data_IF_404798379465
#
_entry.id   IF_404798379465
#
_cell.length_a   1.000
_cell.length_b   1.000
_cell.length_c   1.000
_cell.angle_alpha   90.00
_cell.angle_beta   90.00
_cell.angle_gamma   90.00
#
_symmetry.space_group_name_H-M   'P 1'
#
loop_
_entity.id
_entity.type
_entity.pdbx_description
1 polymer ?
#
# COMPACT_ATOMS: atom_id res chain seq x y z
N UNK A 1 30.05 -16.80 1.22
CA UNK A 1 28.59 -16.90 0.52
C UNK A 1 27.35 -16.17 1.95
N UNK A 2 26.57 -15.08 1.39
CA UNK A 2 25.85 -15.43 2.32
C UNK A 2 24.47 -16.17 2.16
N UNK A 3 24.14 -16.96 2.64
CA UNK A 3 23.26 -17.85 2.74
C UNK A 3 22.26 -17.07 3.29
N UNK A 4 21.14 -16.55 2.15
CA UNK A 4 19.87 -16.10 3.00
C UNK A 4 19.19 -16.73 2.90
N UNK A 5 18.39 -16.93 4.39
CA UNK A 5 17.83 -18.26 4.37
C UNK A 5 16.34 -18.21 3.64
N UNK A 6 16.23 -19.51 3.44
CA UNK A 6 14.55 -19.14 2.53
C UNK A 6 13.26 -18.44 3.42
N UNK A 7 13.51 -18.65 4.25
CA UNK A 7 12.74 -17.95 5.79
C UNK A 7 12.80 -16.21 4.69
N UNK A 8 14.12 -15.77 5.18
CA UNK A 8 14.15 -14.41 4.66
C UNK A 8 13.98 -14.43 2.98
N UNK A 9 14.05 -15.45 2.20
CA UNK A 9 13.07 -14.77 0.56
C UNK A 9 12.04 -14.77 0.79
N UNK A 10 10.96 -15.98 1.44
CA UNK A 10 9.66 -15.44 1.92
C UNK A 10 9.12 -14.65 2.51
N UNK A 11 9.30 -13.78 3.55
CA UNK A 11 9.79 -12.79 4.06
C UNK A 11 9.70 -11.63 3.30
N UNK A 12 10.60 -11.58 2.55
CA UNK A 12 11.05 -10.23 1.52
C UNK A 12 9.28 -10.88 0.04
N UNK A 13 9.34 -11.98 -0.11
CA UNK A 13 8.30 -11.94 -0.99
C UNK A 13 6.80 -11.44 -0.43
N UNK A 14 6.56 -11.97 0.68
CA UNK A 14 5.31 -11.41 0.99
C UNK A 14 5.45 -9.55 1.54
N UNK A 15 6.61 -8.88 1.94
CA UNK A 15 6.36 -7.85 1.48
C UNK A 15 6.30 -7.24 0.32
N UNK A 16 6.79 -7.50 -0.81
CA UNK A 16 6.75 -7.40 -2.32
C UNK A 16 5.22 -7.27 -2.57
N UNK A 17 4.45 -8.79 -1.87
CA UNK A 17 3.04 -8.94 -2.34
C UNK A 17 2.24 -7.76 -0.98
N UNK A 18 2.67 -7.20 -0.42
CA UNK A 18 1.86 -5.95 0.15
C UNK A 18 2.44 -5.01 -0.05
N UNK A 19 1.01 -4.25 -0.19
CA UNK A 19 1.46 -2.53 -0.67
C UNK A 19 0.47 -1.79 0.48
N UNK A 20 1.42 -0.57 0.83
CA UNK A 20 0.51 0.39 2.29
C UNK A 20 -0.08 1.64 0.98
N UNK A 21 -1.53 1.10 1.39
CA UNK A 21 -2.44 2.58 0.90
C UNK A 21 -3.21 3.49 1.41
N UNK A 22 -2.96 4.48 1.44
CA UNK A 22 -3.08 5.57 2.16
C UNK A 22 -4.60 5.93 2.00
N UNK A 23 -4.91 5.70 3.69
CA UNK A 23 -6.78 6.12 4.14
C UNK A 23 -7.10 7.31 4.30
N UNK A 24 -7.79 8.44 3.31
CA UNK A 24 -8.26 9.59 3.71
C UNK A 24 -9.70 9.71 4.02
N UNK A 25 -10.08 10.50 4.97
CA UNK A 25 -11.24 10.48 5.68
C UNK A 25 -11.65 11.95 4.86
N UNK A 26 -13.03 11.79 4.41
CA UNK A 26 -13.76 12.29 3.82
C UNK A 26 -12.99 12.74 2.18
N UNK A 27 -12.93 12.28 1.57
CA UNK A 27 -12.74 12.81 0.10
C UNK A 27 -13.25 13.16 -0.53
N UNK A 28 -13.50 14.51 -0.72
CA UNK A 28 -14.14 15.12 -2.32
C UNK A 28 -13.48 15.94 -3.04
N UNK A 29 -14.10 16.25 -3.88
CA UNK A 29 -13.46 17.02 -4.84
C UNK A 29 -13.95 18.55 -4.87
N UNK A 30 -13.07 19.76 -4.74
CA UNK A 30 -13.24 20.86 -4.68
C UNK A 30 -13.63 22.16 -5.35
N UNK A 31 -14.38 23.10 -5.57
CA UNK A 31 -14.53 23.63 -6.57
C UNK A 31 -13.63 23.73 -7.80
N UNK A 32 -12.56 23.57 -7.57
CA UNK A 32 -11.14 23.52 -9.01
C UNK A 32 -10.98 22.26 -8.93
N UNK A 33 -11.80 20.94 -8.86
CA UNK A 33 -11.40 19.32 -9.47
C UNK A 33 -10.99 19.23 -8.54
N UNK A 34 -9.84 19.55 -7.87
CA UNK A 34 -8.84 18.87 -7.04
C UNK A 34 -9.11 17.79 -5.79
N UNK A 35 -8.47 16.48 -5.74
CA UNK A 35 -9.44 15.37 -4.78
C UNK A 35 -8.49 16.49 -3.24
N UNK A 36 -9.70 16.52 -2.59
CA UNK A 36 -9.52 16.59 -0.72
C UNK A 36 -9.56 16.09 0.08
N UNK A 37 -8.87 15.53 1.20
CA UNK A 37 -9.11 14.66 1.98
C UNK A 37 -7.90 14.19 3.28
N UNK A 38 -8.24 14.36 4.26
CA UNK A 38 -7.44 14.57 5.07
C UNK A 38 -6.96 12.44 5.29
N UNK A 39 -5.50 12.72 5.04
CA UNK A 39 -4.96 11.41 5.47
C UNK A 39 -5.02 11.02 6.86
N UNK A 40 -5.32 9.55 7.22
CA UNK A 40 -5.97 9.64 8.26
C UNK A 40 -4.88 8.04 9.01
N UNK A 41 -4.94 7.04 8.00
CA UNK A 41 -4.09 6.02 8.10
C UNK A 41 -3.70 5.22 6.95
N UNK A 42 -2.75 4.25 7.08
CA UNK A 42 -2.86 3.14 5.64
C UNK A 42 -3.12 2.03 6.19
N UNK A 43 -3.95 1.90 5.19
CA UNK A 43 -4.15 -0.18 5.17
C UNK A 43 -3.06 -0.66 4.34
N UNK A 44 -2.37 -1.76 4.75
CA UNK A 44 -1.76 -2.90 4.30
C UNK A 44 -2.68 -3.45 3.44
N UNK A 45 -2.50 -3.71 1.50
CA UNK A 45 -3.09 -4.40 1.28
C UNK A 45 -2.43 -5.07 0.07
N UNK A 46 -3.19 -6.42 -0.84
CA UNK A 46 -1.82 -6.83 -1.54
C UNK A 46 -2.36 -6.50 -2.54
N UNK A 47 -0.90 -6.33 -3.44
CA UNK A 47 -0.44 -5.54 -4.77
C UNK A 47 -1.91 -6.61 -5.80
N UNK A 48 -2.18 -7.37 -5.94
CA UNK A 48 -3.08 -7.89 -6.79
C UNK A 48 -4.32 -7.72 -6.69
N UNK A 49 -4.80 -6.47 -5.74
CA UNK A 49 -5.91 -5.45 -5.54
C UNK A 49 -5.81 -4.60 -6.51
N UNK A 50 -4.77 -3.80 -6.32
CA UNK A 50 -4.72 -2.64 -7.70
C UNK A 50 -4.49 -3.30 -8.97
N UNK A 51 -3.90 -4.27 -9.38
CA UNK A 51 -3.05 -4.74 -10.79
C UNK A 51 -4.83 -5.05 -11.48
N UNK A 52 -5.91 -4.24 -11.42
CA UNK A 52 -6.73 -4.56 -12.45
C UNK A 52 -6.90 -3.75 -13.55
#
# INVERSE_FOLDING_TARGET
>A
MRITSLEDKRKQKAMKETVKLPIYESIHRNEEGELIGKLVDYAEVPRWYIEK
#
